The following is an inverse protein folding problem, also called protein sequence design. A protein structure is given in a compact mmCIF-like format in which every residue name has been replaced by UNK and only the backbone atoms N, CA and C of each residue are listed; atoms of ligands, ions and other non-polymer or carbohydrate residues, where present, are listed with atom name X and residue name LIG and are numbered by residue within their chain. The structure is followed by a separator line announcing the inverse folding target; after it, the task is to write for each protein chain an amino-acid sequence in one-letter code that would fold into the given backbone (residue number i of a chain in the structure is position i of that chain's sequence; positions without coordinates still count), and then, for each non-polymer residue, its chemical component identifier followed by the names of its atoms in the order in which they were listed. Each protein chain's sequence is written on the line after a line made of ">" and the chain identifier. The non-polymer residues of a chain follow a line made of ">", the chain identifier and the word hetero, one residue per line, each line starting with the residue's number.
data_IF_792457249268
#
_entry.id   IF_792457249268
#
_cell.length_a   1.000
_cell.length_b   1.000
_cell.length_c   1.000
_cell.angle_alpha   90.00
_cell.angle_beta   90.00
_cell.angle_gamma   90.00
#
_symmetry.space_group_name_H-M   'P 1'
#
loop_
_entity.id
_entity.type
_entity.pdbx_description
1 polymer ?
#
# COMPACT_ATOMS: atom_id res chain seq x y z
N UNK A 1 18.99 -17.11 -4.24
CA UNK A 1 17.99 -16.94 -4.03
C UNK A 1 17.10 -15.88 -4.58
N UNK A 2 15.79 -16.22 -5.56
CA UNK A 2 15.10 -14.84 -5.66
C UNK A 2 15.02 -14.08 -5.08
N UNK A 3 15.13 -12.66 -5.08
CA UNK A 3 14.59 -11.53 -4.10
C UNK A 3 13.27 -11.59 -3.66
N UNK A 4 12.18 -11.85 -3.11
CA UNK A 4 11.14 -11.79 -2.85
C UNK A 4 10.68 -10.15 -2.80
N UNK A 5 9.30 -9.73 -2.70
CA UNK A 5 8.96 -8.46 -3.74
C UNK A 5 7.81 -8.21 -2.68
N UNK A 6 8.00 -7.43 -1.91
CA UNK A 6 6.76 -6.92 -0.30
C UNK A 6 5.71 -5.80 -0.85
N UNK A 7 5.99 -5.07 -2.19
CA UNK A 7 5.11 -4.00 -2.17
C UNK A 7 5.27 -3.78 -3.93
N UNK A 8 3.58 -3.76 -3.89
CA UNK A 8 3.03 -4.16 -5.25
C UNK A 8 1.92 -3.34 -5.41
N UNK A 9 2.23 -2.25 -6.85
CA UNK A 9 1.03 -1.44 -7.25
C UNK A 9 -0.21 -2.38 -7.52
N UNK A 10 -1.41 -1.42 -7.16
CA UNK A 10 -2.73 -2.05 -7.82
C UNK A 10 -2.71 -2.93 -8.96
N UNK A 11 -2.13 -2.08 -10.02
CA UNK A 11 -2.02 -2.52 -11.39
C UNK A 11 -0.75 -3.51 -11.53
N UNK A 12 0.22 -3.97 -10.65
CA UNK A 12 1.06 -4.84 -10.70
C UNK A 12 0.81 -6.12 -10.07
N UNK A 13 -0.64 -5.88 -9.05
CA UNK A 13 -1.02 -7.03 -8.34
C UNK A 13 -2.08 -8.13 -8.89
N UNK A 14 -1.67 -9.34 -8.49
CA UNK A 14 -3.26 -10.20 -8.99
C UNK A 14 -4.16 -10.34 -8.02
N UNK A 15 -5.70 -10.25 -8.76
CA UNK A 15 -6.77 -9.62 -8.65
C UNK A 15 -6.85 -11.28 -7.56
N UNK A 16 -6.73 -12.98 -7.92
CA UNK A 16 -6.98 -13.88 -7.15
C UNK A 16 -5.99 -14.07 -5.83
N UNK A 17 -4.72 -13.59 -6.04
CA UNK A 17 -4.39 -14.18 -4.73
C UNK A 17 -4.12 -13.33 -3.65
N UNK A 18 -5.55 -13.69 -3.26
CA UNK A 18 -6.28 -13.13 -1.72
C UNK A 18 -5.14 -13.70 -0.56
N UNK A 19 -4.24 -14.65 -0.57
CA UNK A 19 -3.52 -15.01 -0.15
C UNK A 19 -2.27 -14.16 0.54
N UNK A 20 -1.83 -13.77 -0.76
CA UNK A 20 -0.45 -12.46 -0.52
C UNK A 20 -0.80 -11.31 -0.90
N UNK A 21 -1.98 -10.65 -1.11
CA UNK A 21 -2.56 -9.18 -0.76
C UNK A 21 -3.73 -8.66 -0.27
N UNK A 22 -4.22 -9.93 0.84
CA UNK A 22 -5.24 -9.86 1.36
C UNK A 22 -6.82 -9.80 0.59
N UNK A 23 -7.74 -9.91 1.03
CA UNK A 23 -9.00 -9.87 0.03
C UNK A 23 -9.36 -8.14 -0.15
N UNK A 24 -9.09 -7.09 0.22
CA UNK A 24 -9.34 -6.14 -0.13
C UNK A 24 -7.98 -5.58 -1.14
N UNK A 25 -6.77 -5.94 -0.89
CA UNK A 25 -5.53 -5.79 -2.03
C UNK A 25 -5.78 -6.13 -3.12
N UNK A 26 -6.38 -7.62 -2.72
CA UNK A 26 -6.59 -8.21 -3.94
C UNK A 26 -7.82 -7.81 -4.65
N UNK A 27 -8.95 -7.25 -4.12
CA UNK A 27 -10.28 -7.01 -5.09
C UNK A 27 -9.82 -5.83 -5.49
N UNK A 28 -9.20 -4.76 -5.01
CA UNK A 28 -8.53 -3.57 -5.94
C UNK A 28 -7.22 -3.45 -6.60
N UNK A 29 -6.73 -4.86 -6.72
CA UNK A 29 -6.28 -5.25 -7.68
C UNK A 29 -6.61 -5.61 -8.89
N UNK A 30 -8.24 -6.11 -8.59
CA UNK A 30 -8.92 -6.84 -9.81
C UNK A 30 -9.79 -5.85 -10.73
N UNK A 31 -10.19 -5.09 -9.64
CA UNK A 31 -11.01 -3.90 -9.99
C UNK A 31 -9.95 -2.90 -10.78
N UNK A 32 -8.65 -2.36 -10.69
CA UNK A 32 -8.25 -1.61 -11.27
C UNK A 32 -7.72 -2.21 -13.14
N UNK A 33 -7.20 -3.40 -12.57
CA UNK A 33 -6.78 -4.46 -14.03
C UNK A 33 -8.35 -4.53 -15.03
N UNK A 34 -9.39 -4.65 -14.52
CA UNK A 34 -11.03 -4.65 -15.39
C UNK A 34 -11.01 -3.34 -16.18
N UNK A 35 -10.50 -1.94 -15.79
CA UNK A 35 -10.55 -0.88 -15.44
C UNK A 35 -11.54 0.01 -14.42
N UNK A 36 -11.91 -0.10 -13.67
CA UNK A 36 -13.10 0.36 -13.28
C UNK A 36 -12.11 2.05 -12.45
N UNK A 37 -12.82 2.75 -11.85
CA UNK A 37 -12.40 4.18 -11.67
C UNK A 37 -11.50 4.21 -9.76
N UNK A 38 -10.97 3.17 -10.12
CA UNK A 38 -9.84 3.12 -8.87
C UNK A 38 -9.10 4.05 -8.26
N UNK A 39 -9.19 4.63 -7.42
CA UNK A 39 -7.66 5.67 -7.03
C UNK A 39 -6.44 5.01 -7.01
N UNK A 40 -5.02 5.31 -7.69
CA UNK A 40 -4.09 4.71 -7.32
C UNK A 40 -3.42 4.10 -6.23
N UNK A 41 -2.78 2.78 -5.90
CA UNK A 41 -2.22 2.41 -4.55
C UNK A 41 -1.80 1.68 -4.87
N UNK A 42 -1.12 1.36 -3.77
CA UNK A 42 -0.33 -0.38 -3.46
C UNK A 42 -0.58 -1.17 -2.38
N UNK A 43 -0.26 -2.57 -2.40
CA UNK A 43 -0.32 -3.14 -1.20
C UNK A 43 0.89 -3.70 -0.81
N UNK A 44 1.21 -3.69 0.73
CA UNK A 44 1.91 -4.44 1.11
C UNK A 44 1.45 -6.00 1.60
N UNK A 45 2.58 -6.50 0.98
CA UNK A 45 2.53 -7.89 0.95
C UNK A 45 2.02 -8.66 2.23
N UNK A 46 1.18 -9.88 2.64
CA UNK A 46 0.78 -10.56 4.27
C UNK A 46 2.04 -11.10 4.32
N UNK A 47 3.17 -11.43 3.06
CA UNK A 47 3.94 -12.34 3.74
C UNK A 47 5.48 -11.27 4.51
N UNK A 48 5.50 -9.92 4.18
CA UNK A 48 5.74 -8.84 4.62
C UNK A 48 5.18 -9.05 5.89
N UNK A 49 4.22 -9.20 6.60
CA UNK A 49 3.68 -8.73 7.96
C UNK A 49 4.34 -10.25 8.29
N UNK A 50 4.39 -11.06 7.99
CA UNK A 50 4.97 -12.81 8.79
C UNK A 50 6.24 -12.66 9.07
N UNK A 51 6.97 -12.20 8.02
CA UNK A 51 8.28 -11.81 8.11
C UNK A 51 8.52 -10.70 9.41
N UNK A 52 7.63 -9.58 9.40
CA UNK A 52 7.92 -8.79 10.69
C UNK A 52 7.44 -9.38 11.78
N UNK A 53 6.58 -10.02 12.22
CA UNK A 53 6.14 -10.91 13.07
C UNK A 53 7.46 -11.59 13.51
N UNK A 54 8.00 -12.59 13.06
CA UNK A 54 8.78 -13.22 12.82
C UNK A 54 10.14 -12.75 13.17
N UNK A 55 10.24 -11.82 12.95
CA UNK A 55 11.58 -10.80 12.75
C UNK A 55 11.47 -9.70 14.26
N UNK A 56 10.79 -10.35 15.31
CA UNK A 56 10.33 -9.03 16.45
C UNK A 56 10.19 -8.11 16.02
N UNK A 57 9.21 -7.50 15.12
CA UNK A 57 8.83 -6.41 14.74
C UNK A 57 10.16 -5.64 14.54
N UNK A 58 10.76 -6.16 13.63
CA UNK A 58 11.78 -5.62 12.59
C UNK A 58 11.15 -5.91 11.39
N UNK A 59 10.99 -4.71 10.60
CA UNK A 59 11.15 -4.47 8.96
C UNK A 59 11.75 -5.98 8.26
N UNK A 60 11.34 -6.77 6.80
CA UNK A 60 12.49 -7.32 5.98
C UNK A 60 13.40 -6.92 5.51
N UNK A 61 14.47 -7.24 5.40
CA UNK A 61 15.27 -6.55 4.10
C UNK A 61 14.78 -6.06 3.08
N UNK A 62 14.57 -5.04 2.75
CA UNK A 62 14.27 -4.36 0.69
C UNK A 62 13.26 -3.44 1.04
N UNK A 63 11.94 -4.03 2.36
CA UNK A 63 10.57 -3.83 2.80
C UNK A 63 10.85 -1.98 2.75
N UNK A 64 11.22 -1.32 2.75
CA UNK A 64 11.66 0.11 3.20
C UNK A 64 12.01 0.50 1.90
N UNK A 65 12.66 0.20 1.16
CA UNK A 65 13.26 0.98 -0.57
C UNK A 65 12.49 0.32 -1.25
N UNK A 66 11.79 -0.80 -1.11
CA UNK A 66 10.32 -0.98 -2.28
C UNK A 66 9.21 -0.16 -1.83
N UNK A 67 8.83 -0.07 -0.42
CA UNK A 67 8.00 0.91 -0.77
C UNK A 67 8.46 2.39 -0.73
N UNK A 68 9.10 3.29 -0.70
CA UNK A 68 9.78 4.07 -1.04
C UNK A 68 9.71 4.16 -2.98
N UNK A 69 10.66 3.40 -3.62
CA UNK A 69 10.42 2.97 -5.01
C UNK A 69 8.56 3.34 -4.94
N UNK A 70 7.50 2.29 -4.63
CA UNK A 70 6.25 2.31 -5.20
C UNK A 70 5.81 3.50 -4.87
N UNK A 71 5.73 4.41 -3.44
CA UNK A 71 5.51 5.50 -3.50
C UNK A 71 5.86 6.11 -4.67
N UNK A 72 7.43 6.40 -5.18
CA UNK A 72 7.88 7.54 -6.23
C UNK A 72 6.92 6.96 -7.32
N UNK A 73 6.51 6.15 -7.84
CA UNK A 73 5.61 5.43 -8.95
C UNK A 73 3.89 5.89 -8.55
N UNK A 74 3.71 5.79 -7.17
CA UNK A 74 1.99 6.63 -6.94
C UNK A 74 2.23 7.45 -6.89
N UNK A 75 2.98 8.52 -6.61
CA UNK A 75 3.21 9.95 -6.95
C UNK A 75 3.39 10.55 -8.40
N UNK A 76 4.01 9.67 -9.33
CA UNK A 76 3.77 10.11 -10.65
C UNK A 76 2.77 10.06 -11.04
N UNK A 77 1.96 8.60 -11.13
CA UNK A 77 0.38 8.38 -11.37
C UNK A 77 -0.28 9.25 -10.75
N UNK A 78 -0.60 9.71 -9.67
CA UNK A 78 -1.38 10.76 -8.95
C UNK A 78 -0.96 12.40 -9.02
N UNK A 79 0.15 11.90 -9.54
CA UNK A 79 0.38 13.98 -9.95
C UNK A 79 0.31 14.93 -8.84
N UNK A 80 0.89 14.11 -7.72
CA UNK A 80 1.07 14.33 -6.36
C UNK A 80 2.16 14.13 -5.81
N UNK A 81 2.92 14.73 -4.85
CA UNK A 81 4.46 14.74 -4.10
C UNK A 81 3.28 14.62 -2.12
N UNK A 82 4.10 13.32 -2.16
CA UNK A 82 4.09 13.17 -0.61
C UNK A 82 5.01 13.54 0.23
N UNK A 83 4.11 14.77 1.26
CA UNK A 83 5.05 15.96 1.88
C UNK A 83 5.44 17.11 1.19
N UNK A 84 4.31 17.44 0.20
CA UNK A 84 4.21 18.49 -0.80
C UNK A 84 3.71 19.91 -0.18
N UNK A 85 4.30 20.56 0.28
CA UNK A 85 3.12 21.37 0.64
C UNK A 85 2.37 22.11 -0.01
N UNK A 86 2.79 22.44 -0.98
CA UNK A 86 1.62 23.32 -2.56
C UNK A 86 1.23 22.32 -3.11
N UNK A 87 1.50 20.62 -3.62
CA UNK A 87 0.30 20.02 -3.71
C UNK A 87 0.73 18.49 -3.47
N UNK A 88 0.15 18.39 -2.02
CA UNK A 88 0.38 17.16 -1.74
C UNK A 88 -0.73 15.40 -1.71
N UNK A 89 0.21 15.00 -1.84
CA UNK A 89 -0.31 13.13 -1.75
C UNK A 89 -0.45 13.26 -0.66
N UNK A 90 -2.16 12.47 0.03
CA UNK A 90 -2.57 11.93 1.03
C UNK A 90 -2.74 10.79 0.74
N UNK A 91 -3.00 9.48 1.80
CA UNK A 91 -3.13 8.45 1.56
C UNK A 91 -3.93 7.76 2.81
N UNK A 92 -4.58 6.63 2.48
CA UNK A 92 -5.66 6.24 3.33
C UNK A 92 -4.48 4.81 3.79
N UNK A 93 -4.31 4.39 4.76
CA UNK A 93 -3.84 3.27 5.17
C UNK A 93 -4.85 2.38 5.85
N UNK A 94 -5.18 1.10 5.21
CA UNK A 94 -6.32 0.11 5.64
C UNK A 94 -5.30 -1.45 5.64
N UNK A 95 -5.90 -2.16 6.64
CA UNK A 95 -5.66 -3.46 7.15
C UNK A 95 -6.40 -4.38 6.07
N UNK A 96 -6.05 -5.09 5.54
CA UNK A 96 -6.79 -6.63 4.68
C UNK A 96 -5.72 -7.61 5.32
N UNK A 97 -7.01 -8.96 5.44
CA UNK A 97 -6.05 -10.09 5.66
C UNK A 97 -7.18 -11.09 4.86
N UNK A 98 -6.08 -12.32 4.43
CA UNK A 98 -7.04 -12.99 3.70
C UNK A 98 -8.72 -13.12 3.29
N UNK A 99 -9.19 -13.29 4.54
CA UNK A 99 -10.23 -13.69 5.33
C UNK A 99 -10.50 -11.85 5.91
N UNK A 100 -11.81 -11.75 5.72
CA UNK A 100 -12.65 -10.42 6.57
C UNK A 100 -12.16 -10.67 7.98
N UNK A 101 -11.56 -9.76 8.70
CA UNK A 101 -11.49 -10.03 10.33
C UNK A 101 -12.04 -8.55 10.62
N UNK A 102 -13.36 -8.60 11.08
CA UNK A 102 -14.18 -7.16 11.57
C UNK A 102 -13.11 -7.12 13.11
N UNK A 103 -12.78 -5.63 13.16
CA UNK A 103 -11.87 -5.24 14.24
C UNK A 103 -10.40 -5.33 14.19
N UNK A 104 -10.10 -5.79 13.35
CA UNK A 104 -8.27 -6.05 13.57
C UNK A 104 -7.59 -4.47 13.73
N UNK A 105 -7.79 -3.27 12.48
CA UNK A 105 -7.19 -1.82 12.51
C UNK A 105 -8.38 -1.10 12.19
N UNK A 106 -8.09 0.22 12.75
CA UNK A 106 -8.50 1.80 12.71
C UNK A 106 -8.55 1.56 10.91
N UNK A 107 -8.91 2.20 9.78
CA UNK A 107 -8.93 2.76 8.95
C UNK A 107 -8.29 4.51 9.00
N UNK A 108 -6.30 4.48 8.40
CA UNK A 108 -6.16 5.97 9.07
C UNK A 108 -6.38 6.69 7.42
N UNK A 109 -6.84 7.86 7.61
CA UNK A 109 -7.32 8.29 6.57
C UNK A 109 -6.11 10.01 6.60
N UNK A 110 -5.78 10.40 5.76
CA UNK A 110 -5.52 11.70 5.27
C UNK A 110 -4.04 11.66 5.81
N UNK A 111 -3.09 10.74 5.80
CA UNK A 111 -1.73 10.45 6.40
C UNK A 111 -1.16 10.91 5.01
N UNK A 112 -0.44 12.11 5.80
CA UNK A 112 0.21 12.80 4.66
C UNK A 112 0.11 14.62 5.20
N UNK A 113 -1.07 14.48 6.15
CA UNK A 113 -1.23 16.12 6.27
C UNK A 113 0.15 16.63 7.75
N UNK A 114 0.47 17.69 7.63
CA UNK A 114 1.17 18.39 8.46
C UNK A 114 1.32 19.81 8.52
N UNK A 115 1.35 20.37 9.27
CA UNK A 115 1.42 21.80 9.54
C UNK A 115 1.72 22.57 8.29
N UNK A 116 2.82 21.94 7.29
CA UNK A 116 3.20 22.64 6.07
C UNK A 116 2.12 21.97 5.29
N UNK A 117 1.93 21.07 4.96
CA UNK A 117 0.57 20.33 3.80
C UNK A 117 -0.95 20.92 4.34
N UNK A 118 -0.80 21.21 5.08
CA UNK A 118 -2.11 21.32 5.43
C UNK A 118 -2.55 22.98 4.56
N UNK A 119 -1.79 23.61 4.46
CA UNK A 119 -2.04 24.80 4.06
C UNK A 119 -2.78 24.90 2.24
N UNK A 120 -2.13 23.71 1.48
CA UNK A 120 -2.80 23.47 0.20
C UNK A 120 -1.67 23.54 -0.91
#
# INVERSE_FOLDING_TARGET
>A
MASKTYVYLFSEADGKNKNLFGGKGANLAEMTGIGLPVPPGLTITTEACKEYLAGDGRFPDGLEEELKTKMKELEKVAGKVFGDPANPLLVSVRSGAPISMPGMMDTILNLGLNDETVQG
#
